data_IF_486729931659
#
_entry.id   IF_486729931659
#
_cell.length_a   1.000
_cell.length_b   1.000
_cell.length_c   1.000
_cell.angle_alpha   90.00
_cell.angle_beta   90.00
_cell.angle_gamma   90.00
#
_symmetry.space_group_name_H-M   'P 1'
#
loop_
_entity.id
_entity.type
_entity.pdbx_description
1 polymer ?
#
# COMPACT_ATOMS: atom_id res chain seq x y z
N UNK A 1 -23.54 -7.43 31.48
CA UNK A 1 -24.68 -6.71 31.47
C UNK A 1 -25.31 -7.17 30.20
N UNK A 2 -26.57 -7.15 30.53
CA UNK A 2 -27.67 -7.47 29.38
C UNK A 2 -27.91 -6.33 28.55
N UNK A 3 -28.34 -6.49 27.33
CA UNK A 3 -28.25 -5.62 26.44
C UNK A 3 -30.05 -5.40 26.64
N UNK A 4 -30.51 -4.28 26.57
CA UNK A 4 -32.00 -3.94 26.67
C UNK A 4 -32.78 -4.25 25.55
N UNK A 5 -34.08 -4.67 25.74
CA UNK A 5 -35.28 -5.00 23.97
C UNK A 5 -34.99 -3.67 23.50
N UNK A 6 -35.32 -1.92 24.15
CA UNK A 6 -35.29 -1.34 23.45
C UNK A 6 -33.83 -0.87 22.56
N UNK A 7 -32.62 -1.02 23.36
CA UNK A 7 -31.52 -0.89 22.49
C UNK A 7 -31.03 -1.73 21.33
N UNK A 8 -31.61 -2.85 21.25
CA UNK A 8 -32.17 -3.94 20.09
C UNK A 8 -32.85 -3.29 19.35
N UNK A 9 -33.98 -3.25 19.59
CA UNK A 9 -35.02 -2.74 18.49
C UNK A 9 -34.36 -1.33 18.00
N UNK A 10 -33.76 -0.29 18.24
CA UNK A 10 -32.82 0.44 17.55
C UNK A 10 -31.81 0.42 16.81
N UNK A 11 -31.02 -1.04 17.59
CA UNK A 11 -30.43 -1.68 16.81
C UNK A 11 -30.91 -1.91 15.35
N UNK A 12 -31.92 -2.60 15.48
CA UNK A 12 -32.17 -3.40 14.07
C UNK A 12 -33.06 -1.94 13.04
N UNK A 13 -33.53 -1.01 13.71
CA UNK A 13 -33.90 0.42 12.78
C UNK A 13 -32.10 0.65 12.05
N UNK A 14 -31.42 0.82 12.78
CA UNK A 14 -29.97 1.49 12.67
C UNK A 14 -29.39 0.37 10.98
N UNK A 15 -29.40 -0.95 11.22
CA UNK A 15 -29.41 -1.45 9.83
C UNK A 15 -30.50 -1.53 8.94
N UNK A 16 -31.44 -1.43 9.51
CA UNK A 16 -32.69 -1.50 8.36
C UNK A 16 -32.25 -0.21 7.17
N UNK A 17 -31.86 0.96 8.02
CA UNK A 17 -31.74 2.34 7.22
C UNK A 17 -29.79 1.66 7.06
N UNK A 18 -29.17 1.62 7.30
CA UNK A 18 -27.84 0.76 6.67
C UNK A 18 -27.70 0.25 5.39
N UNK A 19 -28.43 -0.39 4.78
CA UNK A 19 -28.55 -1.33 3.63
C UNK A 19 -27.85 -0.48 2.24
N UNK A 20 -28.36 0.55 2.38
CA UNK A 20 -28.01 1.94 1.56
C UNK A 20 -27.03 2.76 1.53
N UNK A 21 -26.50 2.81 3.17
CA UNK A 21 -25.29 3.88 3.38
C UNK A 21 -23.79 3.08 3.90
N UNK A 22 -23.96 1.33 3.73
CA UNK A 22 -22.62 1.11 4.12
C UNK A 22 -21.60 1.44 3.04
N UNK A 23 -22.11 1.24 1.81
CA UNK A 23 -21.32 1.73 0.97
C UNK A 23 -20.41 3.48 1.22
N UNK A 24 -21.30 4.08 1.51
CA UNK A 24 -20.92 5.24 1.59
C UNK A 24 -19.75 5.53 2.30
N UNK A 25 -20.18 4.85 3.91
CA UNK A 25 -19.26 5.18 4.86
C UNK A 25 -17.56 5.47 4.80
N UNK A 26 -17.52 4.60 3.66
CA UNK A 26 -16.14 4.12 2.70
C UNK A 26 -15.84 5.12 1.78
N UNK A 27 -16.61 5.53 1.14
CA UNK A 27 -16.50 6.55 -0.27
C UNK A 27 -15.77 7.87 -0.32
N UNK A 28 -14.50 7.28 0.28
CA UNK A 28 -13.84 8.88 0.06
C UNK A 28 -13.51 9.02 -1.91
N UNK A 29 -14.53 9.90 -1.75
CA UNK A 29 -14.50 10.51 -3.33
C UNK A 29 -13.37 10.85 -3.73
N UNK A 30 -12.13 10.71 -3.74
CA UNK A 30 -10.98 11.60 -4.47
C UNK A 30 -10.97 12.71 -5.45
N UNK A 31 -12.18 12.51 -6.19
CA UNK A 31 -12.63 13.03 -7.35
C UNK A 31 -13.62 14.51 -7.17
N UNK A 32 -14.39 14.48 -5.83
CA UNK A 32 -15.04 15.51 -5.46
C UNK A 32 -14.39 16.74 -4.71
N UNK A 33 -12.85 16.74 -4.74
CA UNK A 33 -12.24 17.62 -4.21
C UNK A 33 -12.35 18.94 -5.16
N UNK A 34 -12.92 19.90 -4.56
CA UNK A 34 -12.88 21.58 -5.36
C UNK A 34 -11.47 22.60 -5.33
N UNK A 35 -11.39 23.07 -6.28
CA UNK A 35 -9.59 23.30 -6.91
C UNK A 35 -9.58 24.47 -5.59
N UNK A 36 -10.15 24.62 -4.65
CA UNK A 36 -9.19 25.56 -3.46
C UNK A 36 -10.16 24.39 -1.93
N UNK A 37 -9.19 24.01 -1.88
CA UNK A 37 -9.20 23.60 -0.54
C UNK A 37 -9.27 24.14 0.94
N UNK A 38 -9.42 24.79 1.29
CA UNK A 38 -9.78 25.37 2.68
C UNK A 38 -9.58 24.57 4.15
N UNK A 39 -9.09 25.41 4.61
CA UNK A 39 -8.01 25.04 6.07
C UNK A 39 -8.83 24.06 6.70
N UNK A 40 -10.47 23.85 6.66
CA UNK A 40 -11.81 22.84 7.16
C UNK A 40 -11.74 21.84 6.39
N UNK A 41 -10.89 21.78 5.28
CA UNK A 41 -11.99 20.49 4.42
C UNK A 41 -10.61 19.22 5.42
N UNK A 42 -11.44 17.83 5.17
CA UNK A 42 -10.23 16.97 5.15
C UNK A 42 -9.25 16.78 4.00
N UNK A 43 -7.93 16.19 4.64
CA UNK A 43 -7.04 15.65 3.62
C UNK A 43 -6.95 14.76 2.73
N UNK A 44 -7.17 14.44 0.85
CA UNK A 44 -6.97 13.41 0.72
C UNK A 44 -6.19 12.15 0.88
N UNK A 45 -7.10 10.89 1.31
CA UNK A 45 -6.89 9.80 1.63
C UNK A 45 -6.56 9.38 -0.07
N UNK A 46 -5.03 9.19 -0.26
CA UNK A 46 -4.47 8.73 -1.32
C UNK A 46 -4.41 7.34 -1.27
N UNK A 47 -5.23 6.63 -2.78
CA UNK A 47 -4.96 5.17 -2.72
C UNK A 47 -6.60 4.95 -2.08
N UNK A 48 -7.33 5.55 -1.40
CA UNK A 48 -8.85 5.46 -1.26
C UNK A 48 -8.99 3.90 -2.06
N UNK A 49 -9.83 3.33 -2.02
CA UNK A 49 -10.56 2.15 -2.59
C UNK A 49 -9.03 1.03 -3.71
N UNK A 50 -8.26 1.80 -3.55
CA UNK A 50 -6.92 1.08 -4.02
C UNK A 50 -6.85 -0.57 -4.01
N UNK A 51 -7.03 -1.04 -4.71
CA UNK A 51 -6.82 -2.57 -4.69
C UNK A 51 -6.49 -3.04 -6.29
N UNK A 52 -5.42 -4.27 -6.61
CA UNK A 52 -5.02 -4.59 -7.41
C UNK A 52 -6.22 -5.12 -8.32
N UNK A 53 -5.67 -4.68 -9.40
CA UNK A 53 -7.25 -5.08 -10.69
C UNK A 53 -6.74 -6.75 -11.01
N UNK A 54 -5.25 -6.99 -11.15
CA UNK A 54 -4.72 -8.27 -11.84
C UNK A 54 -3.95 -8.86 -10.81
N UNK A 55 -4.17 -10.54 -10.65
CA UNK A 55 -3.34 -11.56 -9.83
C UNK A 55 -1.77 -11.47 -10.56
N UNK A 56 -1.17 -11.61 -9.91
CA UNK A 56 0.03 -12.16 -9.50
C UNK A 56 -0.05 -13.17 -10.40
N UNK A 57 1.61 -13.89 -11.21
CA UNK A 57 1.58 -15.01 -11.41
C UNK A 57 3.26 -15.38 -10.51
N UNK A 58 2.51 -16.50 -9.62
CA UNK A 58 3.37 -16.74 -8.78
C UNK A 58 4.39 -18.07 -9.31
N UNK A 59 5.75 -17.91 -8.58
CA UNK A 59 7.02 -18.76 -9.00
C UNK A 59 6.82 -20.05 -8.40
N UNK A 60 6.41 -19.80 -6.93
CA UNK A 60 6.59 -20.54 -6.03
C UNK A 60 5.05 -20.26 -5.55
N UNK A 61 4.30 -21.65 -4.51
CA UNK A 61 3.19 -21.41 -4.13
C UNK A 61 3.20 -20.96 -2.41
N UNK A 62 2.22 -19.95 -2.54
CA UNK A 62 2.32 -19.81 -0.50
C UNK A 62 1.87 -20.12 0.33
N UNK A 63 2.26 -20.49 1.50
CA UNK A 63 1.48 -21.11 2.46
C UNK A 63 0.91 -20.21 3.36
N UNK A 64 -0.19 -20.28 3.73
CA UNK A 64 -1.34 -20.01 4.42
C UNK A 64 -0.94 -19.50 5.68
N UNK A 65 -0.07 -20.11 6.34
CA UNK A 65 0.72 -19.70 7.95
C UNK A 65 1.35 -18.45 7.47
N UNK A 66 1.88 -18.66 7.01
CA UNK A 66 3.51 -17.90 6.35
C UNK A 66 2.71 -16.59 5.98
N UNK A 67 1.72 -16.49 5.59
CA UNK A 67 0.62 -15.12 4.93
C UNK A 67 -0.17 -14.54 6.45
N UNK A 68 -0.45 -15.41 7.17
CA UNK A 68 -1.52 -15.35 8.14
C UNK A 68 -0.50 -14.56 9.00
N UNK A 69 0.83 -14.70 9.23
CA UNK A 69 1.91 -14.83 10.55
C UNK A 69 2.51 -13.42 9.73
N UNK A 70 2.39 -13.19 8.63
CA UNK A 70 2.91 -11.39 8.27
C UNK A 70 1.76 -10.69 8.40
N UNK A 71 0.37 -11.22 7.82
CA UNK A 71 -0.48 -10.54 8.49
C UNK A 71 -0.55 -9.97 9.56
N UNK A 72 -0.93 -10.63 10.44
CA UNK A 72 -1.13 -10.41 11.80
C UNK A 72 0.02 -9.40 12.47
N UNK A 73 1.47 -9.79 11.77
CA UNK A 73 2.93 -8.70 12.09
C UNK A 73 2.36 -7.59 11.71
N UNK A 74 2.22 -7.35 10.97
CA UNK A 74 2.05 -6.07 10.37
C UNK A 74 0.88 -5.10 10.85
N UNK A 75 0.01 -5.65 11.29
CA UNK A 75 -1.14 -5.01 11.99
C UNK A 75 -0.76 -4.89 13.67
N UNK A 76 -0.07 -5.57 14.07
CA UNK A 76 0.61 -5.62 15.45
C UNK A 76 1.42 -4.43 15.24
N UNK A 77 2.55 -4.35 14.06
CA UNK A 77 2.80 -3.09 14.26
C UNK A 77 2.61 -1.73 14.43
N UNK A 78 1.54 -1.61 13.25
CA UNK A 78 0.65 -0.05 13.36
C UNK A 78 -0.56 0.10 13.75
N UNK A 79 -1.25 -0.82 13.48
CA UNK A 79 -2.73 -1.11 13.93
C UNK A 79 -3.22 -2.88 14.95
N UNK A 80 -2.43 -1.92 16.11
CA UNK A 80 -2.65 -2.95 17.51
C UNK A 80 -4.15 -3.73 17.70
N UNK A 81 -5.08 -2.49 17.66
CA UNK A 81 -6.69 -2.40 17.51
C UNK A 81 -7.23 -3.54 16.65
N UNK A 82 -6.99 -3.80 15.86
CA UNK A 82 -7.65 -4.03 14.66
C UNK A 82 -6.84 -5.97 15.05
N UNK A 83 -6.15 -6.34 15.82
CA UNK A 83 -5.37 -7.78 15.39
C UNK A 83 -6.97 -8.56 15.56
N UNK A 84 -7.97 -8.52 16.83
CA UNK A 84 -8.89 -9.69 16.74
C UNK A 84 -9.50 -9.52 15.39
N UNK A 85 -10.10 -8.17 15.24
CA UNK A 85 -10.92 -8.29 13.90
C UNK A 85 -10.43 -8.91 12.54
N UNK A 86 -9.31 -8.95 12.26
CA UNK A 86 -8.60 -9.14 10.92
C UNK A 86 -8.32 -10.72 11.26
N UNK A 87 -8.21 -11.18 12.47
CA UNK A 87 -7.78 -12.81 13.12
C UNK A 87 -9.20 -13.37 12.70
N UNK A 88 -9.88 -12.96 13.05
CA UNK A 88 -11.61 -13.25 12.85
C UNK A 88 -11.96 -13.76 11.59
N UNK A 89 -11.69 -11.97 10.63
CA UNK A 89 -11.84 -12.23 9.22
C UNK A 89 -11.07 -13.04 8.28
N UNK A 90 -9.88 -13.16 9.15
CA UNK A 90 -9.21 -14.50 8.12
C UNK A 90 -10.00 -15.79 8.57
N UNK A 91 -10.11 -16.18 9.54
CA UNK A 91 -10.28 -17.38 9.79
C UNK A 91 -11.74 -17.95 9.60
N UNK A 92 -12.23 -16.75 9.50
CA UNK A 92 -14.10 -16.94 8.58
C UNK A 92 -13.80 -16.89 7.39
N UNK A 93 -12.57 -16.44 6.59
CA UNK A 93 -12.47 -16.59 4.78
C UNK A 93 -12.44 -17.58 4.58
N UNK A 94 -11.41 -18.73 5.53
CA UNK A 94 -11.87 -19.82 4.91
C UNK A 94 -10.17 -20.18 4.25
N UNK A 95 -9.20 -19.58 4.33
CA UNK A 95 -8.21 -20.00 3.64
C UNK A 95 -7.59 -21.38 3.29
N UNK A 96 -6.89 -21.45 2.06
CA UNK A 96 -6.74 -23.13 1.58
C UNK A 96 -5.61 -23.11 1.87
N UNK A 97 -4.76 -24.44 2.52
CA UNK A 97 -3.20 -24.85 3.01
C UNK A 97 -2.14 -23.99 2.17
N UNK A 98 -2.52 -23.27 1.06
CA UNK A 98 -1.81 -22.78 0.10
C UNK A 98 -2.20 -22.35 -1.16
N UNK A 99 -1.63 -21.05 -1.71
CA UNK A 99 -2.46 -20.42 -2.50
C UNK A 99 -1.60 -20.42 -3.69
N UNK A 100 -1.83 -20.55 -5.23
CA UNK A 100 -1.71 -19.62 -6.40
C UNK A 100 -1.61 -18.19 -6.00
N UNK A 101 -1.46 -17.42 -7.17
CA UNK A 101 -1.58 -16.28 -7.57
C UNK A 101 -2.94 -15.58 -7.74
N UNK A 102 -4.00 -16.61 -7.98
CA UNK A 102 -5.23 -16.26 -8.47
C UNK A 102 -6.14 -16.78 -7.17
N UNK A 103 -6.03 -17.62 -6.35
CA UNK A 103 -6.47 -17.68 -5.44
C UNK A 103 -5.88 -16.68 -4.06
N UNK A 104 -4.86 -16.37 -4.05
CA UNK A 104 -4.41 -15.44 -3.25
C UNK A 104 -4.89 -14.36 -3.05
N UNK A 105 -5.25 -14.10 -4.86
CA UNK A 105 -5.72 -12.34 -4.66
C UNK A 105 -7.46 -12.51 -4.91
N UNK A 106 -8.43 -13.24 -5.37
CA UNK A 106 -9.60 -13.64 -4.37
C UNK A 106 -9.74 -13.87 -3.39
N UNK A 107 -9.01 -14.45 -2.54
CA UNK A 107 -9.14 -14.39 -1.28
C UNK A 107 -8.53 -13.03 -0.20
N UNK A 108 -7.92 -12.38 -0.96
CA UNK A 108 -7.31 -11.57 -0.62
C UNK A 108 -8.41 -9.96 -0.62
N UNK A 109 -9.10 -10.51 -1.55
CA UNK A 109 -10.26 -9.34 -1.88
C UNK A 109 -11.29 -9.64 -0.99
N UNK A 110 -11.86 -10.66 -0.64
CA UNK A 110 -12.58 -11.08 -0.12
C UNK A 110 -12.29 -10.97 1.36
N UNK A 111 -11.51 -11.09 2.29
CA UNK A 111 -10.74 -10.89 3.33
C UNK A 111 -11.05 -9.14 3.53
N UNK A 112 -10.52 -8.51 2.68
CA UNK A 112 -10.67 -6.89 2.28
C UNK A 112 -12.19 -6.34 2.95
N UNK A 113 -13.02 -6.88 2.53
CA UNK A 113 -14.54 -6.84 2.20
C UNK A 113 -15.18 -7.34 3.62
N UNK A 114 -14.49 -8.60 4.17
CA UNK A 114 -14.56 -9.18 5.71
C UNK A 114 -14.55 -8.34 6.47
N UNK A 115 -13.22 -7.37 6.51
CA UNK A 115 -12.75 -6.50 7.85
C UNK A 115 -13.32 -5.35 7.47
N UNK A 116 -13.78 -5.03 5.93
CA UNK A 116 -14.96 -3.58 5.67
C UNK A 116 -16.29 -3.84 6.39
N UNK A 117 -16.52 -5.07 6.04
CA UNK A 117 -17.96 -5.33 6.66
C UNK A 117 -18.14 -5.07 8.31
N UNK A 118 -16.68 -5.72 9.25
CA UNK A 118 -16.68 -5.16 10.30
C UNK A 118 -16.82 -4.40 10.84
N UNK A 119 -15.80 -3.45 10.05
CA UNK A 119 -15.62 -2.18 10.53
C UNK A 119 -16.67 -1.26 10.12
N UNK A 120 -17.22 -1.68 9.46
CA UNK A 120 -18.69 -0.57 9.16
C UNK A 120 -19.94 -1.41 10.32
N UNK A 121 -19.94 -2.44 10.79
CA UNK A 121 -21.07 -2.99 11.61
C UNK A 121 -20.63 -2.46 12.93
N UNK A 122 -19.36 -1.98 13.63
CA UNK A 122 -18.43 -1.72 14.96
C UNK A 122 -19.69 -0.71 15.55
N UNK A 123 -20.14 0.25 14.31
CA UNK A 123 -20.76 1.72 14.79
C UNK A 123 -22.78 1.43 14.97
N UNK A 124 -22.82 0.51 14.21
CA UNK A 124 -24.30 -0.57 14.78
C UNK A 124 -24.15 -1.00 16.26
N UNK A 125 -23.71 -1.56 16.88
CA UNK A 125 -23.56 -2.36 17.93
C UNK A 125 -24.29 -0.94 19.70
N UNK A 126 -24.61 -2.09 19.99
CA UNK A 126 -25.16 -0.56 21.10
C UNK A 126 -24.14 0.12 21.81
N UNK A 127 -23.08 -0.81 22.38
CA UNK A 127 -22.02 -0.26 23.04
C UNK A 127 -21.53 0.99 22.22
N UNK A 128 -21.10 0.84 21.28
CA UNK A 128 -20.46 1.81 20.30
C UNK A 128 -21.33 2.70 19.23
N UNK A 129 -22.64 2.42 19.50
CA UNK A 129 -23.96 3.43 18.69
C UNK A 129 -23.64 5.02 19.14
N UNK A 130 -23.33 5.31 20.02
CA UNK A 130 -23.98 6.67 20.39
C UNK A 130 -22.58 7.63 19.89
N UNK A 131 -21.02 6.92 19.75
CA UNK A 131 -20.08 7.44 18.88
C UNK A 131 -20.15 7.61 17.31
N UNK A 132 -21.50 7.55 16.77
CA UNK A 132 -21.65 7.93 15.35
C UNK A 132 -22.16 9.34 15.08
N UNK A 133 -22.80 9.68 15.97
CA UNK A 133 -22.85 11.47 15.92
C UNK A 133 -22.21 11.94 16.89
N UNK A 134 -21.62 11.20 17.96
CA UNK A 134 -20.53 11.97 18.90
C UNK A 134 -19.56 12.66 17.85
N UNK A 135 -19.25 13.90 18.51
CA UNK A 135 -18.15 14.76 17.79
C UNK A 135 -16.85 14.21 18.94
N UNK A 136 -15.82 13.63 17.58
CA UNK A 136 -14.83 13.24 18.60
C UNK A 136 -14.01 14.11 18.23
N UNK A 137 -13.62 14.65 16.83
CA UNK A 137 -12.62 16.18 17.00
C UNK A 137 -13.63 17.51 16.45
N UNK A 138 -13.07 18.51 16.65
CA UNK A 138 -13.90 19.92 16.33
C UNK A 138 -14.72 19.31 14.52
N UNK A 139 -15.84 19.49 14.82
CA UNK A 139 -16.80 19.95 13.31
C UNK A 139 -16.68 18.28 12.80
N UNK A 140 -16.62 17.00 13.59
CA UNK A 140 -16.28 15.99 13.06
C UNK A 140 -16.87 14.45 13.31
N UNK A 141 -18.02 14.23 13.21
CA UNK A 141 -18.91 13.24 14.31
C UNK A 141 -18.14 12.02 13.62
N UNK A 142 -17.87 11.14 14.37
CA UNK A 142 -17.56 9.61 14.94
C UNK A 142 -17.52 8.81 13.68
N UNK A 143 -18.58 8.94 13.01
CA UNK A 143 -18.81 7.75 12.33
C UNK A 143 -18.01 8.42 10.87
N UNK A 144 -17.72 10.03 10.46
CA UNK A 144 -16.42 10.49 9.32
C UNK A 144 -15.28 10.24 9.89
N UNK A 145 -15.15 10.83 10.83
CA UNK A 145 -13.70 10.03 11.64
C UNK A 145 -13.24 8.80 11.94
N UNK A 146 -14.08 7.70 12.12
CA UNK A 146 -13.76 6.37 11.98
C UNK A 146 -13.86 6.11 11.02
N UNK A 147 -14.29 6.63 10.19
CA UNK A 147 -15.17 5.33 8.34
C UNK A 147 -13.62 6.20 7.90
N UNK A 148 -12.80 7.22 8.42
CA UNK A 148 -11.61 7.57 7.32
C UNK A 148 -10.62 6.73 8.10
N UNK A 149 -10.62 6.90 9.11
CA UNK A 149 -9.51 5.74 9.52
C UNK A 149 -9.60 4.72 9.24
N UNK A 150 -10.43 3.74 8.97
CA UNK A 150 -10.94 2.75 8.51
C UNK A 150 -10.26 2.26 7.33
N UNK A 151 -10.91 3.72 6.38
CA UNK A 151 -10.35 3.74 4.99
C UNK A 151 -8.91 3.98 5.03
N UNK A 152 -7.84 4.24 5.82
CA UNK A 152 -6.50 4.02 5.43
C UNK A 152 -5.97 2.88 6.13
N UNK A 153 -6.85 2.29 7.31
CA UNK A 153 -5.92 0.85 7.41
C UNK A 153 -6.43 -0.15 6.12
N UNK A 154 -7.64 0.40 5.95
CA UNK A 154 -8.31 -1.01 4.38
C UNK A 154 -7.26 -1.12 3.41
N UNK A 155 -6.82 0.33 2.92
CA UNK A 155 -5.14 0.85 2.17
C UNK A 155 -3.98 0.13 2.45
N UNK A 156 -3.65 -0.26 3.71
CA UNK A 156 -2.93 -0.61 4.57
C UNK A 156 -2.61 -2.06 4.60
N UNK A 157 -3.54 -2.61 4.57
CA UNK A 157 -3.72 -4.18 4.81
C UNK A 157 -3.95 -4.37 3.29
N UNK A 158 -4.32 -3.77 2.33
CA UNK A 158 -4.06 -4.15 0.73
C UNK A 158 -2.73 -4.10 0.51
N UNK A 159 -2.24 -3.02 0.36
CA UNK A 159 -0.76 -2.97 0.09
C UNK A 159 -0.04 -4.11 0.97
N UNK A 160 -0.15 -4.39 1.91
CA UNK A 160 0.33 -5.51 2.85
C UNK A 160 0.39 -6.96 2.19
N UNK A 161 -0.86 -6.91 2.02
CA UNK A 161 -1.49 -8.49 1.22
C UNK A 161 -0.48 -8.74 -0.34
N UNK A 162 -0.92 -7.51 -0.84
CA UNK A 162 -0.33 -7.27 -2.22
C UNK A 162 1.65 -7.68 -2.40
N UNK A 163 2.09 -6.94 -1.17
CA UNK A 163 3.50 -7.20 -0.84
C UNK A 163 3.78 -8.50 -0.47
N UNK A 164 2.93 -8.95 0.09
CA UNK A 164 3.18 -10.74 0.37
C UNK A 164 3.02 -11.26 -0.89
N UNK A 165 2.41 -11.45 -1.12
CA UNK A 165 2.15 -11.83 -3.36
C UNK A 165 3.36 -11.25 -3.70
N UNK A 166 4.26 -10.28 -4.28
CA UNK A 166 5.00 -10.25 -4.89
C UNK A 166 6.23 -11.33 -3.90
N UNK A 167 6.36 -11.41 -3.16
CA UNK A 167 7.66 -12.65 -2.50
C UNK A 167 7.58 -13.60 -3.29
N UNK A 168 5.94 -14.04 -3.66
CA UNK A 168 6.04 -15.38 -4.40
C UNK A 168 6.21 -15.39 -5.89
N UNK A 169 5.90 -14.02 -6.12
CA UNK A 169 5.92 -14.00 -7.67
C UNK A 169 7.40 -13.14 -8.74
N UNK A 170 8.41 -12.92 -7.61
CA UNK A 170 9.60 -13.11 -7.73
C UNK A 170 10.19 -14.16 -8.99
N UNK A 171 10.82 -14.14 -9.89
CA UNK A 171 11.60 -15.33 -10.40
C UNK A 171 13.12 -14.54 -9.72
N UNK A 172 13.73 -15.99 -10.51
CA UNK A 172 15.44 -16.55 -10.16
C UNK A 172 15.91 -15.20 -11.55
N UNK A 173 15.16 -15.26 -12.59
CA UNK A 173 15.87 -14.15 -13.54
C UNK A 173 15.44 -12.55 -12.87
N UNK A 174 15.13 -11.92 -12.75
CA UNK A 174 14.45 -10.95 -11.82
C UNK A 174 15.46 -10.54 -10.86
N UNK A 175 16.09 -11.75 -9.87
CA UNK A 175 17.01 -11.83 -8.87
C UNK A 175 18.09 -11.57 -9.56
N UNK A 176 18.36 -12.05 -10.41
CA UNK A 176 19.66 -12.14 -11.04
C UNK A 176 20.20 -10.93 -11.48
N UNK A 177 18.70 -10.38 -12.16
CA UNK A 177 18.96 -8.87 -13.20
C UNK A 177 19.47 -8.00 -11.78
N UNK A 178 18.19 -8.20 -10.96
CA UNK A 178 18.62 -6.87 -9.98
C UNK A 178 19.97 -6.90 -9.28
N UNK A 179 20.54 -8.12 -8.67
CA UNK A 179 21.65 -8.31 -8.40
C UNK A 179 22.96 -7.63 -9.06
N UNK A 180 22.77 -7.98 -10.57
CA UNK A 180 23.66 -7.67 -11.73
C UNK A 180 23.63 -5.78 -11.55
N UNK A 181 22.14 -4.60 -11.63
CA UNK A 181 22.18 -3.82 -11.50
C UNK A 181 22.25 -2.97 -10.49
N UNK A 182 22.14 -3.89 -9.43
CA UNK A 182 22.96 -3.44 -8.01
C UNK A 182 23.82 -3.43 -7.84
N UNK A 183 24.92 -4.15 -8.28
CA UNK A 183 26.00 -4.19 -8.61
C UNK A 183 27.16 -2.81 -9.32
N UNK A 184 26.17 -3.30 -10.54
CA UNK A 184 26.90 -1.91 -11.47
C UNK A 184 26.44 -0.78 -11.04
N UNK A 185 25.60 -0.52 -10.47
CA UNK A 185 25.01 0.82 -9.43
C UNK A 185 26.05 1.05 -8.26
N UNK A 186 26.32 0.07 -7.90
CA UNK A 186 27.37 0.27 -6.53
C UNK A 186 28.99 0.61 -7.48
N UNK A 187 29.27 0.23 -8.05
CA UNK A 187 30.46 0.63 -8.97
C UNK A 187 30.63 2.15 -9.26
N UNK A 188 29.55 2.39 -10.35
CA UNK A 188 29.14 3.46 -10.52
C UNK A 188 29.69 4.64 -9.55
N UNK A 189 28.77 4.11 -8.69
CA UNK A 189 28.82 4.96 -7.09
C UNK A 189 30.15 5.30 -6.83
N UNK A 190 30.77 4.31 -6.88
CA UNK A 190 31.98 4.20 -5.82
C UNK A 190 33.29 5.17 -6.85
N UNK A 191 33.28 4.99 -8.39
CA UNK A 191 33.74 5.71 -9.01
C UNK A 191 33.61 7.05 -9.23
N UNK A 192 32.49 7.25 -8.88
CA UNK A 192 31.25 9.04 -8.74
C UNK A 192 32.30 9.10 -7.34
N UNK A 193 32.40 8.64 -6.67
CA UNK A 193 32.90 9.51 -4.99
C UNK A 193 34.27 9.43 -5.41
N UNK A 194 35.06 8.50 -6.09
CA UNK A 194 36.37 8.85 -6.35
C UNK A 194 36.85 10.14 -7.33
N UNK A 195 35.69 10.25 -8.16
CA UNK A 195 36.01 11.52 -8.96
C UNK A 195 36.11 12.97 -8.36
N UNK A 196 34.73 12.54 -7.58
CA UNK A 196 34.05 13.84 -7.03
C UNK A 196 34.71 14.32 -5.31
N UNK A 197 35.52 13.08 -5.06
CA UNK A 197 36.44 13.45 -4.00
C UNK A 197 37.66 13.93 -3.85
N UNK A 198 38.26 12.83 -5.57
CA UNK A 198 39.56 13.19 -5.67
C UNK A 198 40.26 14.66 -6.28
N UNK A 199 38.78 14.79 -7.29
CA UNK A 199 38.93 15.54 -8.36
C UNK A 199 39.43 15.24 -9.68
N UNK A 200 39.41 15.90 -11.10
CA UNK A 200 40.32 15.52 -11.84
C UNK A 200 40.84 17.20 -12.24
N UNK A 201 41.84 17.20 -12.92
CA UNK A 201 42.60 18.18 -13.07
C UNK A 201 41.73 18.69 -14.72
N UNK A 202 41.75 20.16 -14.43
CA UNK A 202 40.67 20.46 -15.98
C UNK A 202 42.31 21.47 -16.46
N UNK A 203 41.95 21.38 -18.03
CA UNK A 203 43.06 22.52 -18.66
C UNK A 203 43.20 23.70 -18.26
N UNK A 204 42.44 24.61 -17.66
CA UNK A 204 42.69 26.04 -17.12
C UNK A 204 43.22 25.44 -15.59
N UNK A 205 43.97 24.30 -15.32
CA UNK A 205 44.31 24.77 -14.05
C UNK A 205 43.43 24.42 -12.70
N UNK A 206 42.22 23.93 -13.05
CA UNK A 206 41.19 24.17 -11.93
C UNK A 206 40.96 22.53 -11.63
N UNK A 207 39.89 22.03 -10.78
CA UNK A 207 40.11 20.63 -10.70
C UNK A 207 38.24 20.50 -10.92
N UNK A 208 37.94 19.49 -11.57
CA UNK A 208 36.52 19.00 -11.51
C UNK A 208 36.11 17.87 -10.58
N UNK A 209 35.51 18.57 -9.38
CA UNK A 209 35.42 17.71 -8.56
C UNK A 209 33.61 18.43 -7.70
N UNK A 210 33.28 18.05 -6.22
CA UNK A 210 32.82 18.49 -5.65
C UNK A 210 31.73 17.52 -4.87
N UNK A 211 30.38 18.54 -4.75
CA UNK A 211 29.55 17.31 -4.21
C UNK A 211 28.43 16.16 -4.91
N UNK A 212 29.73 15.33 -4.93
CA UNK A 212 28.23 13.93 -5.55
C UNK A 212 27.53 13.49 -4.40
N UNK A 213 26.35 13.04 -5.14
CA UNK A 213 25.15 12.16 -4.68
C UNK A 213 25.93 10.73 -4.70
N UNK A 214 24.94 9.99 -3.65
CA UNK A 214 25.41 8.49 -3.69
C UNK A 214 24.23 7.84 -3.16
N UNK A 215 24.03 6.97 -3.90
CA UNK A 215 23.08 6.04 -3.63
C UNK A 215 23.55 4.35 -3.34
N UNK A 216 24.59 4.69 -2.08
CA UNK A 216 25.26 3.43 -1.56
C UNK A 216 24.01 3.24 -0.36
N UNK A 217 23.60 2.00 0.01
CA UNK A 217 22.50 1.30 0.39
C UNK A 217 21.10 1.25 -0.17
N UNK A 218 21.20 2.23 -1.53
CA UNK A 218 19.54 2.38 -1.84
C UNK A 218 19.77 1.61 -3.44
N UNK A 219 20.87 0.85 -3.16
CA UNK A 219 20.80 0.02 -4.95
C UNK A 219 19.59 -1.10 -5.26
N UNK A 220 18.46 -1.13 -4.03
CA UNK A 220 17.48 -2.00 -4.25
C UNK A 220 16.36 -1.37 -5.10
N UNK A 221 16.98 0.04 -4.96
CA UNK A 221 15.15 0.83 -6.46
C UNK A 221 15.79 0.68 -7.46
N UNK A 222 16.62 -0.22 -8.14
CA UNK A 222 17.05 -0.80 -9.56
C UNK A 222 15.53 -1.77 -9.62
N UNK A 223 15.06 -2.37 -8.56
CA UNK A 223 14.04 -3.41 -8.83
C UNK A 223 12.63 -2.82 -9.57
N UNK A 224 12.66 -1.52 -8.92
CA UNK A 224 11.48 -0.70 -9.90
C UNK A 224 11.78 -0.33 -11.06
N UNK A 225 12.66 -0.81 -11.62
CA UNK A 225 12.71 -0.78 -13.31
C UNK A 225 12.22 -2.01 -14.01
N UNK A 226 12.06 -3.15 -12.93
CA UNK A 226 11.55 -4.29 -14.03
C UNK A 226 10.10 -4.93 -13.50
N UNK A 227 9.58 -3.55 -13.01
CA UNK A 227 8.33 -3.07 -13.16
C UNK A 227 7.43 -2.61 -14.25
N UNK A 228 8.40 -1.51 -14.94
CA UNK A 228 8.07 -0.16 -15.74
C UNK A 228 8.52 -1.30 -16.84
N UNK A 229 7.77 -0.42 -17.84
CA UNK A 229 7.92 -0.25 -19.66
C UNK A 229 8.70 0.38 -19.68
N UNK A 230 10.26 -0.14 -19.80
CA UNK A 230 11.28 0.38 -20.17
C UNK A 230 10.92 0.81 -22.11
N UNK A 231 11.48 1.90 -22.29
CA UNK A 231 11.87 2.48 -23.39
C UNK A 231 12.86 1.85 -24.91
N UNK A 232 13.82 1.15 -24.13
CA UNK A 232 15.02 0.26 -24.56
C UNK A 232 14.44 -1.12 -25.47
N UNK A 233 13.16 -1.50 -24.61
CA UNK A 233 12.44 -3.03 -25.04
C UNK A 233 11.26 -2.86 -25.88
N UNK A 234 10.79 -1.49 -25.95
CA UNK A 234 10.17 -0.67 -26.74
C UNK A 234 9.97 -0.82 -28.62
N UNK A 235 9.37 -1.09 -29.66
CA UNK A 235 9.79 -0.46 -30.80
C UNK A 235 9.63 0.79 -31.08
N UNK A 236 10.51 2.10 -31.91
CA UNK A 236 10.57 3.13 -32.34
C UNK A 236 9.63 3.97 -31.52
N UNK A 237 8.21 3.28 -32.61
CA UNK A 237 6.97 3.71 -32.58
C UNK A 237 6.52 4.02 -31.16
N UNK A 238 6.63 2.72 -30.60
CA UNK A 238 5.82 2.87 -29.23
C UNK A 238 6.80 3.30 -27.91
N UNK A 239 7.52 3.78 -28.02
CA UNK A 239 8.66 4.50 -27.14
C UNK A 239 7.83 5.68 -26.55
N UNK A 240 6.59 6.39 -26.92
CA UNK A 240 6.32 7.64 -26.26
C UNK A 240 5.52 7.11 -24.97
N UNK A 241 4.60 5.68 -25.03
CA UNK A 241 4.25 4.73 -23.86
C UNK A 241 5.19 3.96 -23.21
N UNK A 242 6.40 4.38 -23.21
CA UNK A 242 7.19 3.79 -21.96
C UNK A 242 7.43 4.73 -20.37
N UNK A 243 7.24 4.33 -19.56
CA UNK A 243 7.18 4.84 -18.44
C UNK A 243 7.99 5.99 -18.00
N UNK A 244 8.28 7.33 -17.45
CA UNK A 244 9.19 8.04 -17.43
C UNK A 244 9.42 8.33 -15.85
N UNK A 245 11.02 7.61 -15.33
CA UNK A 245 11.51 7.75 -14.61
C UNK A 245 12.10 9.27 -14.01
N UNK A 246 11.89 9.76 -13.25
CA UNK A 246 12.35 11.44 -13.11
C UNK A 246 13.51 11.15 -11.55
N UNK A 247 14.58 9.97 -11.77
CA UNK A 247 15.19 9.89 -10.49
C UNK A 247 16.04 11.28 -9.72
N UNK A 248 16.32 11.47 -8.19
CA UNK A 248 16.35 12.58 -7.86
C UNK A 248 17.54 12.12 -6.92
N UNK A 249 17.98 12.54 -5.94
CA UNK A 249 18.75 12.73 -5.10
C UNK A 249 19.00 11.09 -4.38
N UNK A 250 19.96 10.47 -4.99
CA UNK A 250 20.31 9.63 -4.67
C UNK A 250 19.17 8.25 -5.74
N UNK A 251 18.63 8.11 -6.08
CA UNK A 251 18.15 7.04 -7.45
C UNK A 251 18.96 6.41 -8.65
N UNK A 252 20.31 6.88 -8.44
CA UNK A 252 21.00 6.51 -9.76
C UNK A 252 20.76 5.24 -10.21
N UNK A 253 20.91 4.02 -9.21
CA UNK A 253 20.55 2.51 -9.83
C UNK A 253 19.20 2.60 -10.60
N UNK A 254 18.00 3.43 -10.78
CA UNK A 254 16.66 3.36 -10.78
C UNK A 254 16.81 3.65 -12.52
N UNK A 255 17.65 4.72 -12.87
CA UNK A 255 18.26 5.50 -13.57
C UNK A 255 19.23 4.77 -14.90
N UNK A 256 19.63 3.87 -14.11
CA UNK A 256 20.70 3.15 -14.78
C UNK A 256 20.57 1.61 -15.50
N UNK A 257 19.28 0.96 -14.86
CA UNK A 257 18.07 -0.31 -14.90
C UNK A 257 17.40 -0.18 -16.02
#
# INVERSE_FOLDING_TARGET
MSTGIDELQEEVVRRDRGEDGRAERFDVDASKQSAEATQADLPVIWGAGWQPEVPLSFTRSLDHRMVREQLLTFVAERHDGHLDVVAACWDAAGAPTTFDGVEFHKFSSNLLEGIRGRLAERLLEPPLAALEDTEIIPMRSGGLYLGRRAVRFLVDVALCLRRIGHYASITLEQRMEWQRWMTRTRLVDEHLKDLFGNGLPTPDGGSFGGKGFRSTWQEGIVACASSMRRAVDLSAEERHRADIVAPMIRDVGLALA
#
